data_IF_390226818610
#
_entry.id   IF_390226818610
#
_cell.length_a   1.000
_cell.length_b   1.000
_cell.length_c   1.000
_cell.angle_alpha   90.00
_cell.angle_beta   90.00
_cell.angle_gamma   90.00
#
_symmetry.space_group_name_H-M   'P 1'
#
loop_
_entity.id
_entity.type
_entity.pdbx_description
1 polymer ?
#
# COMPACT_ATOMS: atom_id res chain seq x y z
N UNK A 1 -20.31 -6.97 3.50
CA UNK A 1 -21.21 -6.21 2.53
C UNK A 1 -20.08 -7.10 0.94
N UNK A 2 -21.25 -6.89 -0.12
CA UNK A 2 -20.99 -7.49 -1.93
C UNK A 2 -19.56 -6.11 -2.00
N UNK A 3 -18.85 -6.65 -2.89
CA UNK A 3 -18.04 -5.70 -3.25
C UNK A 3 -18.56 -4.70 -3.80
N UNK A 4 -19.57 -4.68 -4.71
CA UNK A 4 -19.94 -3.48 -5.33
C UNK A 4 -20.28 -2.34 -4.79
N UNK A 5 -20.73 -2.47 -3.15
CA UNK A 5 -21.05 -1.70 -2.12
C UNK A 5 -20.36 -1.03 -1.41
N UNK A 6 -18.71 -1.81 -1.03
CA UNK A 6 -18.04 -1.38 -0.59
C UNK A 6 -17.07 -0.61 -1.03
N UNK A 7 -17.19 -1.10 -2.98
CA UNK A 7 -16.34 0.03 -3.56
C UNK A 7 -16.95 1.70 -3.93
N UNK A 8 -18.54 1.29 -3.95
CA UNK A 8 -19.01 2.65 -3.83
C UNK A 8 -19.85 3.72 -2.78
N UNK A 9 -19.75 2.65 -2.23
CA UNK A 9 -19.51 3.66 -0.11
C UNK A 9 -17.97 4.33 -0.40
N UNK A 10 -16.91 3.50 -0.63
CA UNK A 10 -15.39 4.09 -0.28
C UNK A 10 -15.33 4.75 -1.40
N UNK A 11 -15.53 5.09 -2.71
CA UNK A 11 -15.29 5.96 -3.75
C UNK A 11 -15.91 7.67 -3.33
N UNK A 12 -17.56 7.13 -2.71
CA UNK A 12 -17.64 8.67 -1.99
C UNK A 12 -17.08 9.58 -0.82
N UNK A 13 -16.07 8.52 -0.19
CA UNK A 13 -15.71 9.03 1.07
C UNK A 13 -14.89 10.19 0.36
N UNK A 14 -14.11 10.28 -0.16
CA UNK A 14 -13.02 11.12 -0.32
C UNK A 14 -13.85 12.79 -0.82
N UNK A 15 -14.90 12.52 -1.47
CA UNK A 15 -15.45 13.30 -2.26
C UNK A 15 -16.23 14.11 -1.07
N UNK A 16 -16.06 13.43 -0.09
CA UNK A 16 -17.18 14.22 1.13
C UNK A 16 -16.58 15.64 1.13
N UNK A 17 -15.12 15.76 1.66
CA UNK A 17 -14.20 16.58 1.92
C UNK A 17 -13.43 16.96 1.19
N UNK A 18 -13.18 18.05 -0.08
CA UNK A 18 -12.22 18.86 -0.64
C UNK A 18 -11.06 19.10 -0.29
N UNK A 19 -11.70 20.14 0.62
CA UNK A 19 -10.43 20.76 1.19
C UNK A 19 -9.65 19.97 1.86
N UNK A 20 -9.92 18.52 2.63
CA UNK A 20 -9.24 17.29 3.61
C UNK A 20 -8.07 16.86 1.92
N UNK A 21 -8.76 16.20 1.18
CA UNK A 21 -8.09 15.94 -0.39
C UNK A 21 -6.77 16.94 -0.54
N UNK A 22 -7.49 17.86 -0.64
CA UNK A 22 -6.45 19.17 -1.08
C UNK A 22 -5.09 19.72 -0.33
N UNK A 23 -5.43 19.18 1.73
CA UNK A 23 -4.17 19.33 2.57
C UNK A 23 -3.60 18.14 2.43
N UNK A 24 -4.25 16.67 1.94
CA UNK A 24 -3.50 15.74 1.89
C UNK A 24 -2.36 15.86 0.97
N UNK A 25 -2.77 16.34 -0.52
CA UNK A 25 -2.18 16.26 -1.31
C UNK A 25 -0.77 17.47 -1.32
N UNK A 26 -1.34 18.23 -0.72
CA UNK A 26 -0.16 19.79 -0.17
C UNK A 26 1.10 18.35 0.74
N UNK A 27 0.60 17.87 1.70
CA UNK A 27 1.22 16.89 2.39
C UNK A 27 2.26 15.95 1.90
N UNK A 28 1.77 15.88 0.61
CA UNK A 28 2.25 14.36 -0.38
C UNK A 28 3.81 15.23 -1.31
N UNK A 29 3.39 16.24 -1.32
CA UNK A 29 4.50 16.79 -1.99
C UNK A 29 6.03 17.46 -1.63
N UNK A 30 5.87 17.24 0.05
CA UNK A 30 7.08 17.40 0.90
C UNK A 30 7.53 16.12 1.63
N UNK A 31 8.68 15.58 1.56
CA UNK A 31 8.95 13.76 1.40
C UNK A 31 8.63 13.94 3.18
N UNK A 32 9.71 14.69 3.57
CA UNK A 32 9.46 14.66 5.13
C UNK A 32 7.95 14.38 5.62
N UNK A 33 7.19 15.20 5.19
CA UNK A 33 5.63 15.37 5.63
C UNK A 33 4.71 14.56 5.28
N UNK A 34 5.61 13.50 4.43
CA UNK A 34 4.41 12.21 4.09
C UNK A 34 4.10 11.53 5.11
N UNK A 35 5.09 11.48 6.10
CA UNK A 35 4.58 10.52 7.47
C UNK A 35 3.82 11.02 7.89
N UNK A 36 2.99 12.22 7.95
CA UNK A 36 1.66 12.75 8.01
C UNK A 36 0.54 12.20 7.36
N UNK A 37 0.92 12.08 5.99
CA UNK A 37 -0.12 11.57 5.16
C UNK A 37 -0.27 10.28 5.46
N UNK A 38 1.12 9.53 5.62
CA UNK A 38 0.68 7.96 6.02
C UNK A 38 0.20 7.95 7.48
N UNK A 39 0.76 8.53 8.51
CA UNK A 39 -0.56 8.42 10.01
C UNK A 39 -1.82 8.92 9.95
N UNK A 40 -2.36 9.44 8.48
CA UNK A 40 -3.77 9.81 8.49
C UNK A 40 -4.62 9.24 7.76
N UNK A 41 -4.02 8.24 7.07
CA UNK A 41 -3.97 6.53 6.52
C UNK A 41 -4.58 6.20 7.27
N UNK A 42 -4.05 6.03 9.08
CA UNK A 42 -4.30 5.40 10.22
C UNK A 42 -5.08 5.69 10.97
N UNK A 43 -5.48 6.81 10.74
CA UNK A 43 -6.67 7.83 11.28
C UNK A 43 -7.54 7.54 10.29
N UNK A 44 -7.81 7.47 8.93
CA UNK A 44 -9.20 6.99 8.25
C UNK A 44 -9.47 5.36 8.54
N UNK A 45 -8.50 4.52 9.28
CA UNK A 45 -9.13 2.90 9.41
C UNK A 45 -9.74 2.90 10.71
N UNK A 46 -9.37 3.99 11.86
CA UNK A 46 -9.37 4.54 13.25
C UNK A 46 -10.76 5.04 12.52
N UNK A 47 -11.09 5.88 12.08
CA UNK A 47 -12.26 6.51 11.72
C UNK A 47 -13.74 5.68 11.41
N UNK A 48 -13.16 4.93 10.31
CA UNK A 48 -14.00 4.01 9.73
C UNK A 48 -14.11 2.35 10.68
N UNK A 49 -13.45 1.82 11.58
CA UNK A 49 -13.66 0.94 12.40
C UNK A 49 -14.54 1.84 13.65
N UNK A 50 -14.91 2.72 13.86
CA UNK A 50 -15.61 3.29 14.42
C UNK A 50 -16.83 3.80 14.14
N UNK A 51 -16.85 3.17 12.81
CA UNK A 51 -17.94 3.90 12.01
C UNK A 51 -18.32 5.21 11.62
N UNK A 52 -17.23 5.94 11.50
CA UNK A 52 -17.99 7.65 11.06
C UNK A 52 -17.37 7.58 9.88
N UNK A 53 -18.49 8.11 9.33
CA UNK A 53 -18.50 8.91 7.86
C UNK A 53 -17.85 9.67 7.43
N UNK A 54 -17.66 10.80 8.46
CA UNK A 54 -16.84 12.05 8.12
C UNK A 54 -15.10 11.85 7.86
N UNK A 55 -14.77 12.33 7.30
CA UNK A 55 -13.27 12.34 6.89
C UNK A 55 -12.72 12.91 8.50
N UNK A 56 -11.66 12.40 8.91
CA UNK A 56 -11.08 13.16 10.81
C UNK A 56 -10.30 14.21 9.80
N UNK A 57 -9.91 15.32 11.01
CA UNK A 57 -9.21 15.99 10.57
C UNK A 57 -7.87 15.92 10.78
N UNK A 58 -7.15 16.78 10.43
CA UNK A 58 -5.50 17.57 10.65
C UNK A 58 -5.42 17.79 11.50
N UNK A 59 -6.10 17.68 12.25
CA UNK A 59 -5.38 17.98 13.84
C UNK A 59 -4.52 17.20 14.42
N UNK A 60 -4.09 17.40 15.51
CA UNK A 60 -3.29 16.42 16.57
C UNK A 60 -1.66 16.29 15.63
N UNK A 61 -1.18 17.11 14.61
CA UNK A 61 -0.27 16.44 13.34
C UNK A 61 1.07 15.65 13.95
N UNK A 62 0.96 16.07 15.05
CA UNK A 62 2.45 15.23 15.98
C UNK A 62 1.55 13.89 16.30
N UNK A 63 0.59 13.36 16.59
CA UNK A 63 -0.03 12.42 16.77
C UNK A 63 0.41 11.06 15.01
N UNK A 64 -0.29 11.97 13.98
CA UNK A 64 -0.26 11.86 12.57
C UNK A 64 1.25 11.24 12.01
N UNK A 65 2.19 12.17 12.57
CA UNK A 65 3.39 11.91 11.98
C UNK A 65 4.07 10.88 12.61
N UNK A 66 3.95 10.44 14.21
CA UNK A 66 4.33 9.02 15.03
C UNK A 66 3.38 8.33 14.44
N UNK A 67 2.25 7.80 14.06
CA UNK A 67 1.60 6.52 13.12
C UNK A 67 1.84 6.79 12.12
N UNK A 68 2.43 7.68 11.51
CA UNK A 68 3.14 6.93 10.08
C UNK A 68 4.65 6.76 10.08
N UNK A 69 5.21 7.12 10.90
CA UNK A 69 6.71 6.56 11.84
C UNK A 69 6.37 5.06 11.54
N UNK A 70 5.41 4.75 12.68
CA UNK A 70 4.70 3.17 13.10
C UNK A 70 4.72 2.47 11.73
N UNK A 71 3.85 3.08 10.86
CA UNK A 71 3.44 2.02 9.32
C UNK A 71 4.98 2.42 8.52
N UNK A 72 5.58 3.20 8.47
CA UNK A 72 7.10 2.93 7.80
C UNK A 72 8.06 2.11 8.68
N UNK A 73 8.09 1.86 9.53
CA UNK A 73 8.78 0.74 10.73
C UNK A 73 8.61 -1.08 10.21
N UNK A 74 6.65 -0.96 10.03
CA UNK A 74 6.24 -2.04 9.38
C UNK A 74 6.90 -2.68 7.97
N UNK A 75 6.27 -1.17 7.41
CA UNK A 75 7.13 -1.75 5.63
C UNK A 75 8.88 -2.03 5.83
N UNK A 76 9.42 -0.94 6.15
CA UNK A 76 10.83 -1.72 6.73
C UNK A 76 10.54 -3.04 7.10
N UNK A 77 10.41 -3.72 8.19
CA UNK A 77 10.31 -5.16 8.35
C UNK A 77 9.28 -6.19 7.90
N UNK A 78 8.37 -5.82 6.90
CA UNK A 78 7.78 -6.72 5.91
C UNK A 78 8.43 -6.58 4.52
N UNK A 79 9.58 -5.18 4.80
CA UNK A 79 10.50 -5.75 3.07
C UNK A 79 11.88 -6.48 3.48
N UNK A 80 12.36 -7.03 5.03
CA UNK A 80 13.41 -7.78 5.46
C UNK A 80 13.43 -9.27 4.28
N UNK A 81 12.47 -9.79 4.43
CA UNK A 81 12.09 -11.18 3.94
C UNK A 81 12.59 -11.22 2.27
N UNK A 82 11.79 -9.56 1.59
CA UNK A 82 12.11 -9.81 0.00
C UNK A 82 13.59 -9.16 0.04
N UNK A 83 14.31 -8.50 0.99
CA UNK A 83 15.82 -8.01 0.47
C UNK A 83 16.66 -9.42 1.08
N UNK A 84 16.37 -10.49 1.73
CA UNK A 84 17.11 -11.59 2.17
C UNK A 84 17.03 -12.74 0.72
N UNK A 85 15.39 -12.66 0.58
CA UNK A 85 15.57 -13.40 -1.00
C UNK A 85 16.23 -12.73 -2.11
N UNK A 86 16.34 -11.43 -2.38
CA UNK A 86 16.98 -10.86 -3.57
C UNK A 86 18.13 -10.80 -3.56
N UNK A 87 19.07 -10.85 -1.70
CA UNK A 87 20.28 -10.77 -1.89
C UNK A 87 20.62 -12.61 -1.82
N UNK A 88 19.95 -13.52 -1.78
CA UNK A 88 20.57 -14.90 -1.83
C UNK A 88 20.16 -15.07 -3.48
N UNK A 89 19.30 -14.66 -4.07
CA UNK A 89 19.18 -14.36 -5.87
C UNK A 89 20.78 -14.26 -6.62
N UNK A 90 21.14 -12.47 -6.05
CA UNK A 90 21.64 -11.96 -6.35
C UNK A 90 23.56 -12.92 -6.16
N UNK A 91 23.60 -13.24 -4.65
CA UNK A 91 25.14 -14.43 -4.65
C UNK A 91 24.78 -15.66 -5.87
N UNK A 92 23.53 -16.29 -6.11
CA UNK A 92 23.23 -17.48 -6.75
C UNK A 92 23.86 -17.25 -8.24
N UNK A 93 23.21 -15.62 -8.70
CA UNK A 93 23.46 -15.67 -9.77
C UNK A 93 25.28 -15.09 -10.09
N UNK A 94 25.80 -14.25 -9.09
CA UNK A 94 27.42 -14.05 -9.34
C UNK A 94 28.18 -15.31 -8.80
N UNK A 95 27.67 -15.85 -8.54
CA UNK A 95 28.15 -17.62 -8.55
C UNK A 95 28.36 -18.07 -9.75
N UNK A 96 27.60 -17.94 -10.45
CA UNK A 96 27.28 -18.61 -11.73
C UNK A 96 27.76 -17.88 -13.15
N UNK A 97 28.62 -16.66 -13.06
CA UNK A 97 29.38 -16.06 -13.93
C UNK A 97 30.38 -15.93 -13.70
N UNK A 98 31.38 -16.81 -14.88
CA UNK A 98 32.79 -17.09 -14.58
C UNK A 98 33.64 -15.38 -13.87
N UNK A 99 34.55 -15.74 -13.28
CA UNK A 99 35.43 -14.49 -12.81
C UNK A 99 35.89 -13.98 -13.95
N UNK A 100 36.32 -14.11 -15.26
CA UNK A 100 36.82 -12.97 -16.08
C UNK A 100 36.24 -12.49 -16.99
N UNK A 101 35.24 -11.39 -16.44
CA UNK A 101 33.98 -10.70 -17.63
C UNK A 101 33.72 -9.47 -16.40
N UNK A 102 34.83 -9.01 -16.85
CA UNK A 102 35.05 -7.66 -16.43
C UNK A 102 34.39 -6.38 -17.22
N UNK A 103 33.63 -6.79 -18.27
CA UNK A 103 33.16 -6.03 -19.27
C UNK A 103 31.90 -6.35 -20.05
N UNK A 104 31.33 -7.32 -20.23
CA UNK A 104 29.98 -7.74 -20.65
C UNK A 104 29.28 -8.75 -19.72
N UNK A 105 27.89 -8.76 -19.21
CA UNK A 105 27.43 -9.59 -18.93
C UNK A 105 26.48 -9.90 -20.48
N UNK A 106 27.34 -11.27 -20.84
CA UNK A 106 26.21 -12.09 -22.38
C UNK A 106 25.40 -12.49 -21.88
N UNK A 107 24.01 -11.65 -21.72
CA UNK A 107 23.18 -11.81 -21.80
C UNK A 107 22.23 -12.54 -22.98
N UNK A 108 23.32 -12.80 -24.02
CA UNK A 108 22.93 -13.99 -24.98
C UNK A 108 22.51 -15.42 -24.62
N UNK A 109 23.49 -15.37 -23.71
CA UNK A 109 23.31 -16.87 -23.03
C UNK A 109 21.89 -17.27 -22.12
N UNK A 110 20.98 -17.95 -23.22
CA UNK A 110 19.31 -18.62 -22.82
C UNK A 110 19.10 -18.44 -21.60
N UNK A 111 19.89 -19.68 -21.40
CA UNK A 111 20.28 -20.28 -19.82
C UNK A 111 20.46 -19.61 -18.86
N UNK A 112 21.08 -18.35 -19.27
CA UNK A 112 21.26 -17.42 -17.97
C UNK A 112 20.33 -16.11 -17.77
N UNK A 113 19.74 -15.38 -19.20
CA UNK A 113 17.94 -14.80 -19.52
C UNK A 113 16.88 -15.42 -18.48
N UNK A 114 17.06 -16.89 -19.05
CA UNK A 114 15.61 -17.57 -18.24
C UNK A 114 15.95 -17.75 -16.81
N UNK A 115 16.81 -17.89 -16.32
CA UNK A 115 17.35 -17.74 -14.98
C UNK A 115 16.71 -16.50 -14.14
N UNK A 116 17.67 -15.82 -14.77
CA UNK A 116 17.20 -14.41 -14.17
C UNK A 116 15.48 -13.66 -14.12
N UNK A 117 15.10 -14.21 -15.63
CA UNK A 117 13.32 -13.37 -15.40
C UNK A 117 12.72 -14.90 -14.69
N UNK A 118 13.08 -15.71 -14.16
CA UNK A 118 12.39 -17.32 -13.24
C UNK A 118 12.57 -15.75 -11.82
N UNK A 119 14.10 -15.56 -11.80
CA UNK A 119 14.21 -15.82 -10.06
C UNK A 119 13.93 -14.26 -9.96
N UNK A 120 13.37 -13.50 -10.77
CA UNK A 120 12.66 -11.85 -10.79
C UNK A 120 11.34 -12.35 -10.50
N UNK A 121 10.21 -13.41 -11.65
CA UNK A 121 9.19 -13.75 -11.16
C UNK A 121 9.13 -14.18 -10.09
N UNK A 122 9.84 -14.91 -9.35
CA UNK A 122 9.58 -15.30 -8.27
C UNK A 122 9.51 -14.59 -7.06
N UNK A 123 10.47 -13.74 -7.04
CA UNK A 123 10.33 -11.99 -6.18
C UNK A 123 9.01 -11.35 -6.17
N UNK A 124 9.02 -11.22 -7.12
CA UNK A 124 7.52 -10.50 -7.54
C UNK A 124 6.41 -11.00 -6.71
N UNK A 125 6.35 -11.91 -7.00
CA UNK A 125 5.03 -13.12 -6.67
C UNK A 125 5.68 -12.83 -4.27
N UNK A 126 6.69 -13.15 -4.59
CA UNK A 126 7.16 -12.94 -2.81
C UNK A 126 6.62 -11.72 -2.55
N UNK A 127 7.28 -10.73 -3.25
CA UNK A 127 6.65 -9.53 -2.88
C UNK A 127 5.05 -8.96 -2.61
N UNK A 128 4.19 -9.41 -3.38
CA UNK A 128 3.13 -9.56 -4.07
C UNK A 128 2.44 -9.95 -2.52
N UNK A 129 2.76 -11.09 -2.20
CA UNK A 129 2.12 -11.77 -1.11
C UNK A 129 2.43 -11.20 0.04
N UNK A 130 3.82 -10.65 -0.06
CA UNK A 130 3.89 -10.26 1.34
C UNK A 130 3.53 -8.51 1.96
N UNK A 131 3.35 -7.88 0.42
CA UNK A 131 2.41 -6.70 0.41
C UNK A 131 1.31 -7.02 0.53
N UNK A 132 0.36 -8.21 0.78
CA UNK A 132 -1.01 -8.30 0.62
C UNK A 132 -1.12 -8.31 2.13
N UNK A 133 0.04 -9.03 2.77
CA UNK A 133 0.40 -9.33 4.40
C UNK A 133 0.29 -8.30 4.73
N UNK A 134 0.98 -6.73 4.71
CA UNK A 134 1.66 -5.79 4.88
C UNK A 134 0.54 -4.90 5.02
N UNK A 135 -0.76 -4.99 3.99
CA UNK A 135 -1.73 -3.82 4.71
C UNK A 135 -2.50 -4.01 5.22
N UNK A 136 -2.88 -5.68 5.94
CA UNK A 136 -3.66 -6.61 6.67
C UNK A 136 -2.94 -5.85 7.96
N UNK A 137 -1.78 -6.30 8.28
CA UNK A 137 -0.70 -5.82 9.14
C UNK A 137 -0.99 -4.25 9.82
N UNK A 138 -1.20 -3.20 9.14
CA UNK A 138 -0.98 -1.80 9.14
C UNK A 138 -2.78 -1.42 9.19
N UNK A 139 -3.48 -2.26 9.04
CA UNK A 139 -4.87 -2.62 9.52
C UNK A 139 -5.21 -3.00 11.30
N UNK A 140 -4.07 -3.96 11.80
CA UNK A 140 -4.38 -4.67 12.93
C UNK A 140 -3.69 -3.40 14.00
N UNK A 141 -2.47 -2.45 13.15
CA UNK A 141 -1.96 -1.90 14.17
C UNK A 141 -2.81 -0.57 14.36
N UNK A 142 -3.92 0.07 13.45
CA UNK A 142 -4.92 0.76 13.89
C UNK A 142 -5.76 0.37 14.78
N UNK A 143 -6.61 -1.03 14.67
CA UNK A 143 -7.16 -1.66 15.36
C UNK A 143 -6.59 -1.91 17.42
N UNK A 144 -5.59 -1.96 16.93
CA UNK A 144 -4.95 -1.71 18.11
C UNK A 144 -4.14 -0.66 18.64
N UNK A 145 -4.97 1.04 18.50
CA UNK A 145 -4.70 2.20 18.72
C UNK A 145 -2.82 2.39 18.70
N UNK A 146 -2.63 2.04 17.35
CA UNK A 146 -1.25 2.19 16.99
C UNK A 146 -0.07 1.67 17.91
N UNK A 147 -0.30 0.19 18.50
CA UNK A 147 0.64 -0.50 18.92
C UNK A 147 1.35 -1.39 17.81
N UNK A 148 2.57 -1.16 18.01
CA UNK A 148 3.47 -1.37 16.96
C UNK A 148 3.67 -3.02 16.84
N UNK A 149 3.52 -3.35 18.14
CA UNK A 149 3.62 -5.11 18.17
C UNK A 149 2.53 -5.65 17.60
N UNK A 150 1.02 -5.00 17.41
CA UNK A 150 0.20 -5.58 16.86
C UNK A 150 0.31 -5.84 15.31
N UNK A 151 1.07 -4.98 14.26
CA UNK A 151 1.15 -4.86 13.48
C UNK A 151 2.05 -6.51 12.99
N UNK A 152 2.80 -7.04 13.83
CA UNK A 152 3.40 -8.68 13.66
C UNK A 152 2.80 -9.64 14.13
N UNK A 153 1.54 -9.54 14.30
CA UNK A 153 0.83 -10.91 15.06
C UNK A 153 0.43 -11.43 13.76
N UNK A 154 1.29 -12.16 13.18
CA UNK A 154 0.88 -12.84 11.78
C UNK A 154 0.00 -14.03 11.89
N UNK A 155 -0.35 -14.68 12.97
CA UNK A 155 -1.21 -15.44 13.21
C UNK A 155 -2.93 -15.42 13.51
N UNK A 156 -2.85 -13.99 13.74
CA UNK A 156 -3.92 -12.88 13.40
C UNK A 156 -4.76 -12.57 12.14
N UNK A 157 -3.63 -11.89 12.04
CA UNK A 157 -3.42 -11.04 10.23
C UNK A 157 -3.60 -12.43 9.40
N UNK A 158 -3.32 -13.69 9.04
CA UNK A 158 -3.46 -14.27 8.38
C UNK A 158 -4.85 -15.17 8.82
N UNK A 159 -5.46 -14.94 9.77
CA UNK A 159 -7.08 -15.81 10.40
C UNK A 159 -7.66 -14.85 10.15
N UNK A 160 -7.82 -13.61 9.86
CA UNK A 160 -8.66 -12.34 9.53
C UNK A 160 -8.45 -12.27 7.80
N UNK A 161 -7.56 -12.44 7.31
CA UNK A 161 -7.31 -12.64 5.88
C UNK A 161 -8.10 -14.17 5.44
N UNK A 162 -8.26 -14.79 6.19
CA UNK A 162 -8.62 -16.14 5.65
C UNK A 162 -10.06 -16.90 6.22
N UNK A 163 -10.86 -15.78 7.27
CA UNK A 163 -12.44 -15.73 7.40
C UNK A 163 -12.86 -15.22 6.49
N UNK A 164 -12.62 -13.48 5.89
CA UNK A 164 -12.90 -13.12 4.55
C UNK A 164 -12.58 -14.04 3.62
N UNK A 165 -11.77 -14.71 3.30
CA UNK A 165 -11.46 -15.54 2.25
C UNK A 165 -10.52 -14.81 1.50
N UNK A 166 -9.41 -15.01 0.74
CA UNK A 166 -8.38 -14.96 -0.18
C UNK A 166 -8.46 -14.11 -1.30
N UNK A 167 -9.59 -14.90 -1.90
CA UNK A 167 -10.31 -14.68 -3.35
C UNK A 167 -11.12 -13.36 -3.29
N UNK A 168 -11.58 -13.36 -2.08
CA UNK A 168 -12.53 -12.08 -2.11
C UNK A 168 -11.64 -11.06 -1.90
N UNK A 169 -10.89 -11.18 -0.28
CA UNK A 169 -9.53 -10.16 -0.68
C UNK A 169 -8.87 -9.57 -2.04
N UNK A 170 -8.27 -10.32 -2.38
CA UNK A 170 -7.70 -10.27 -3.82
C UNK A 170 -8.34 -9.66 -4.48
N UNK A 171 -9.58 -9.83 -5.05
CA UNK A 171 -10.46 -9.56 -6.22
C UNK A 171 -11.17 -8.09 -5.62
N UNK A 172 -11.32 -7.39 -4.70
CA UNK A 172 -11.24 -6.34 -3.81
C UNK A 172 -9.95 -5.23 -4.05
N UNK A 173 -9.19 -6.24 -3.60
CA UNK A 173 -7.52 -5.20 -4.10
C UNK A 173 -7.72 -4.54 -5.39
N UNK A 174 -7.54 -6.26 -6.45
CA UNK A 174 -7.80 -5.70 -7.67
C UNK A 174 -8.49 -4.46 -8.16
N UNK A 175 -10.10 -4.59 -7.84
CA UNK A 175 -10.98 -3.15 -7.97
C UNK A 175 -10.25 -1.86 -7.64
N UNK A 176 -10.14 -1.87 -6.67
CA UNK A 176 -9.48 -1.17 -5.90
C UNK A 176 -8.19 -0.16 -6.81
N UNK A 177 -7.30 -1.34 -6.74
CA UNK A 177 -6.05 -1.02 -7.90
C UNK A 177 -6.45 -0.40 -9.08
N UNK A 178 -7.37 -0.99 -10.30
CA UNK A 178 -7.57 -0.39 -11.08
C UNK A 178 -8.65 0.40 -11.23
N UNK A 179 -9.50 1.44 -10.04
CA UNK A 179 -9.94 2.37 -10.01
C UNK A 179 -8.58 3.47 -9.92
N UNK A 180 -7.86 3.04 -8.59
CA UNK A 180 -7.00 4.21 -8.50
C UNK A 180 -6.17 4.24 -10.38
N UNK A 181 -5.78 3.43 -10.61
CA UNK A 181 -4.88 3.08 -11.85
C UNK A 181 -5.17 3.69 -12.96
N UNK A 182 -6.95 4.47 -12.60
CA UNK A 182 -7.94 5.21 -13.87
C UNK A 182 -7.61 5.85 -13.27
N UNK A 183 -7.69 6.57 -12.38
CA UNK A 183 -7.21 7.68 -11.73
C UNK A 183 -6.39 8.49 -12.02
N UNK A 184 -5.19 7.88 -11.54
CA UNK A 184 -3.98 7.96 -11.64
C UNK A 184 -3.53 8.76 -13.23
N UNK A 185 -4.24 7.60 -14.16
CA UNK A 185 -3.80 8.14 -15.12
C UNK A 185 -4.32 8.95 -15.94
N UNK A 186 -5.37 9.48 -15.78
CA UNK A 186 -6.42 10.38 -15.83
C UNK A 186 -5.43 11.77 -15.46
N UNK A 187 -4.74 11.62 -13.78
CA UNK A 187 -4.37 13.14 -13.76
C UNK A 187 -2.80 13.34 -14.16
N UNK A 188 -2.22 11.88 -15.05
CA UNK A 188 -1.20 12.01 -15.28
C UNK A 188 -1.35 12.65 -17.33
N UNK A 189 -2.26 12.51 -17.63
CA UNK A 189 -2.73 12.94 -19.19
C UNK A 189 -3.18 14.19 -18.73
N UNK A 190 -3.62 14.67 -17.54
CA UNK A 190 -4.04 16.08 -17.39
C UNK A 190 -2.69 16.41 -17.08
N UNK A 191 -2.13 16.11 -16.23
CA UNK A 191 -1.00 16.85 -15.75
C UNK A 191 0.18 17.23 -17.15
N UNK A 192 0.06 16.10 -17.70
CA UNK A 192 0.92 16.30 -19.23
C UNK A 192 0.53 17.68 -20.37
N UNK A 193 -0.47 17.56 -20.52
CA UNK A 193 -1.67 19.12 -20.99
C UNK A 193 -1.11 19.99 -20.66
N UNK A 194 -0.85 19.91 -19.34
CA UNK A 194 -0.73 21.72 -18.28
C UNK A 194 1.19 21.57 -18.18
N UNK A 195 1.60 21.32 -19.76
CA UNK A 195 3.12 21.69 -19.68
C UNK A 195 4.11 20.57 -18.56
N UNK A 196 3.41 19.59 -18.00
CA UNK A 196 3.99 18.79 -17.46
C UNK A 196 4.00 19.90 -15.77
N UNK A 197 4.55 21.17 -15.44
CA UNK A 197 3.90 21.30 -14.47
C UNK A 197 2.71 21.32 -13.65
N UNK A 198 1.73 21.11 -14.49
CA UNK A 198 0.57 20.17 -13.90
C UNK A 198 0.23 18.89 -13.18
N UNK A 199 1.50 17.66 -13.69
CA UNK A 199 2.10 16.43 -12.52
C UNK A 199 1.93 17.20 -11.59
N UNK A 200 2.74 18.47 -11.06
CA UNK A 200 3.21 18.34 -9.53
C UNK A 200 1.71 18.20 -8.39
N UNK A 201 0.66 18.86 -9.25
CA UNK A 201 -0.47 19.56 -8.65
C UNK A 201 -1.61 17.72 -8.69
N UNK A 202 -1.39 17.42 -10.17
CA UNK A 202 -3.03 16.19 -10.43
C UNK A 202 -2.42 15.39 -9.73
N UNK A 203 -0.88 14.60 -9.65
CA UNK A 203 -0.40 13.39 -9.25
C UNK A 203 -0.45 13.48 -7.73
N UNK A 204 -0.23 14.48 -6.83
CA UNK A 204 -0.84 14.07 -5.26
C UNK A 204 -2.11 14.20 -5.30
N UNK A 205 -2.86 14.98 -5.67
CA UNK A 205 -4.70 15.43 -5.91
C UNK A 205 -4.88 13.64 -5.54
N UNK A 206 -4.92 12.84 -7.23
CA UNK A 206 -4.66 12.04 -7.25
C UNK A 206 -4.87 10.73 -6.30
N UNK A 207 -3.31 10.70 -5.87
CA UNK A 207 -2.54 9.85 -4.67
C UNK A 207 -3.37 9.96 -3.27
N UNK A 208 -4.00 11.12 -3.11
CA UNK A 208 -4.72 11.28 -2.06
C UNK A 208 -6.12 11.24 -1.98
N UNK A 209 -6.59 10.57 -3.03
CA UNK A 209 -8.05 10.24 -3.48
C UNK A 209 -7.67 8.78 -3.23
N UNK A 210 -6.93 8.28 -3.61
CA UNK A 210 -6.36 6.79 -3.93
C UNK A 210 -6.38 6.37 -2.37
N UNK A 211 -5.25 6.91 -1.55
CA UNK A 211 -5.14 6.63 -0.30
C UNK A 211 -6.29 6.64 0.68
N UNK A 212 -7.56 8.10 0.64
CA UNK A 212 -8.11 7.71 1.55
C UNK A 212 -9.47 6.34 0.94
N UNK A 213 -9.44 6.34 -0.61
CA UNK A 213 -10.67 5.46 -0.94
C UNK A 213 -10.16 4.26 -0.73
N UNK A 214 -8.96 3.56 -0.68
CA UNK A 214 -8.51 2.47 -0.48
C UNK A 214 -8.31 2.03 0.90
N UNK A 215 -7.77 2.70 1.64
CA UNK A 215 -8.19 2.82 3.41
C UNK A 215 -9.62 3.05 3.84
N UNK A 216 -10.32 3.20 3.60
CA UNK A 216 -11.97 2.73 3.96
C UNK A 216 -12.42 1.43 2.85
N UNK A 217 -12.16 1.17 1.91
CA UNK A 217 -12.43 -0.10 1.01
C UNK A 217 -11.81 -1.01 1.80
N UNK A 218 -10.60 -0.96 2.08
CA UNK A 218 -10.51 -2.12 2.56
C UNK A 218 -10.62 -2.15 4.90
N UNK A 219 -10.66 -1.16 5.08
CA UNK A 219 -10.99 -1.08 6.11
C UNK A 219 -12.40 -2.37 6.70
N UNK A 220 -13.69 -0.73 5.32
CA UNK A 220 -15.12 -1.94 5.56
C UNK A 220 -15.53 -3.38 5.04
N UNK A 221 -14.03 -3.87 4.23
CA UNK A 221 -14.02 -5.22 3.77
C UNK A 221 -13.76 -6.24 5.03
N UNK A 222 -12.73 -5.58 5.89
CA UNK A 222 -11.85 -6.34 7.62
C UNK A 222 -13.09 -6.08 8.70
N UNK A 223 -13.70 -5.02 8.81
CA UNK A 223 -14.33 -4.90 9.54
C UNK A 223 -15.14 -5.54 10.55
N UNK A 224 -15.89 -6.43 9.39
CA UNK A 224 -16.78 -7.80 9.90
C UNK A 224 -15.57 -8.93 10.76
N UNK A 225 -15.17 -9.23 10.07
CA UNK A 225 -14.16 -10.11 10.33
C UNK A 225 -12.73 -9.57 11.88
N UNK A 226 -12.69 -8.29 12.25
CA UNK A 226 -12.45 -7.73 13.36
C UNK A 226 -13.27 -8.03 14.02
N UNK A 227 -14.39 -7.45 14.16
CA UNK A 227 -15.32 -7.65 15.63
C UNK A 227 -15.72 -8.94 15.84
N UNK A 228 -15.56 -10.08 15.11
CA UNK A 228 -15.69 -11.36 15.37
C UNK A 228 -14.73 -12.15 15.91
N UNK A 229 -13.75 -11.26 16.56
CA UNK A 229 -12.15 -11.90 16.90
C UNK A 229 -12.26 -10.98 18.13
N UNK A 230 -12.68 -9.88 18.49
CA UNK A 230 -12.38 -9.26 19.89
C UNK A 230 -13.29 -9.81 20.84
#
# INVERSE_FOLDING_TARGET
MEIGEIVSDSVKYPTSDWTKIIILAVILIIPIVNFIGIGYVIRIIKGTLASLDDLPDFDEVGELFIDGLKVFVVGIVYAIPIWIISAIIGVIISLILPASTTTYVDTTSTALLATMMASYAALIVAAIIVGLIEIVAILNLAYYDGDLGAAFRFSEILNYISTIGWGKYIITYIVIALICAVIMAVAGIVGALLIGIGMIITIPLAMSFCYMFGARAITTLFADALAETA
#
